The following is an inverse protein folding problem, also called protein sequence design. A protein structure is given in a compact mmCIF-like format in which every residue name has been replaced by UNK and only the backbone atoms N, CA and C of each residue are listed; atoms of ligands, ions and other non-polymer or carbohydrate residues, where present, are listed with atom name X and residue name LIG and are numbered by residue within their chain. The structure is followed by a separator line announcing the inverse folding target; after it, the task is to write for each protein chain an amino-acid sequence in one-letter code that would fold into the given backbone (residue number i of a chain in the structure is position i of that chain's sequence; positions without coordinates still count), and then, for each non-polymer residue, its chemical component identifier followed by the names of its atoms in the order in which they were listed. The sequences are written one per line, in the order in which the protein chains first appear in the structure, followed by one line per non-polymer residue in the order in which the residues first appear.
data_IF_926779194709
#
_entry.id   IF_926779194709
#
_cell.length_a   1.000
_cell.length_b   1.000
_cell.length_c   1.000
_cell.angle_alpha   90.00
_cell.angle_beta   90.00
_cell.angle_gamma   90.00
#
_symmetry.space_group_name_H-M   'P 1'
#
loop_
_entity.id
_entity.type
_entity.pdbx_description
1 polymer ?
#
# COMPACT_ATOMS: atom_id res chain seq x y z
N UNK A 1 10.14 73.91 -18.95
CA UNK A 1 10.11 72.69 -18.13
C UNK A 1 8.75 71.69 -18.08
N UNK A 2 8.92 70.56 -17.83
CA UNK A 2 8.58 69.63 -18.50
C UNK A 2 6.84 69.33 -18.30
N UNK A 3 6.32 68.11 -18.81
CA UNK A 3 6.08 66.70 -19.23
C UNK A 3 5.70 66.26 -20.57
N UNK A 4 6.11 65.74 -21.35
CA UNK A 4 5.84 64.64 -22.33
C UNK A 4 4.82 63.79 -21.06
N UNK A 5 3.53 63.72 -21.81
CA UNK A 5 2.91 62.27 -20.84
C UNK A 5 3.42 61.24 -21.91
N UNK A 6 4.00 60.06 -20.96
CA UNK A 6 4.56 58.99 -21.18
C UNK A 6 3.86 58.47 -21.96
N UNK A 7 3.79 57.65 -22.91
CA UNK A 7 3.17 56.75 -23.52
C UNK A 7 3.34 55.22 -22.40
N UNK A 8 1.85 54.61 -22.09
CA UNK A 8 1.43 53.92 -21.22
C UNK A 8 1.56 52.61 -22.25
N UNK A 9 2.68 51.98 -22.48
CA UNK A 9 3.13 50.68 -23.05
C UNK A 9 2.00 49.80 -22.97
N UNK A 10 0.89 49.60 -22.96
CA UNK A 10 0.33 48.07 -22.88
C UNK A 10 0.78 47.15 -23.31
N UNK A 11 1.69 46.42 -21.84
CA UNK A 11 1.80 45.33 -21.70
C UNK A 11 0.81 44.18 -21.69
N UNK A 12 0.35 43.71 -23.48
CA UNK A 12 -0.38 42.74 -23.37
C UNK A 12 -0.10 41.39 -22.67
N UNK A 13 -0.99 41.55 -21.83
CA UNK A 13 -0.37 39.50 -20.89
C UNK A 13 -1.28 39.02 -21.98
N UNK A 14 -0.33 37.73 -22.32
CA UNK A 14 -0.54 36.74 -23.28
C UNK A 14 -1.06 35.59 -22.55
N UNK A 15 -2.47 35.70 -22.38
CA UNK A 15 -3.12 34.71 -21.37
C UNK A 15 -2.91 33.13 -21.74
N UNK A 16 -1.46 32.72 -21.77
CA UNK A 16 -2.11 31.12 -22.28
C UNK A 16 -2.44 30.25 -21.83
N UNK A 17 -3.55 29.56 -22.04
CA UNK A 17 -4.11 28.66 -21.60
C UNK A 17 -3.07 27.10 -22.03
N UNK A 18 -3.16 26.61 -20.53
CA UNK A 18 -2.48 25.00 -20.82
C UNK A 18 -3.66 24.32 -20.65
N UNK A 19 -3.04 23.19 -21.68
CA UNK A 19 -3.88 21.87 -21.69
C UNK A 19 -2.98 20.55 -21.40
N UNK A 20 -3.48 19.77 -20.42
CA UNK A 20 -2.50 18.96 -19.96
C UNK A 20 -2.27 17.86 -21.06
N UNK A 21 -1.14 16.72 -21.44
CA UNK A 21 -1.12 16.14 -22.00
C UNK A 21 -1.28 14.60 -21.65
N UNK A 22 -1.94 14.67 -20.45
CA UNK A 22 -2.64 13.42 -19.80
C UNK A 22 -3.69 13.40 -20.43
N UNK A 23 -4.06 11.74 -20.51
CA UNK A 23 -4.81 10.87 -21.07
C UNK A 23 -6.47 11.82 -21.00
N UNK A 24 -7.00 11.93 -21.98
CA UNK A 24 -8.34 12.83 -21.31
C UNK A 24 -9.65 12.21 -22.20
N UNK A 25 -11.33 12.42 -21.88
CA UNK A 25 -12.30 11.41 -22.09
C UNK A 25 -12.05 12.39 -23.20
N UNK A 26 -12.76 11.71 -24.89
CA UNK A 26 -12.71 12.28 -25.71
C UNK A 26 -14.43 12.24 -25.81
N UNK A 27 -14.92 13.54 -25.95
CA UNK A 27 -16.38 13.72 -26.46
C UNK A 27 -16.88 13.74 -27.89
N UNK A 28 -15.75 13.73 -28.88
CA UNK A 28 -16.06 13.91 -30.36
C UNK A 28 -16.88 12.69 -30.93
N UNK A 29 -17.72 12.96 -31.47
CA UNK A 29 -18.73 11.68 -32.19
C UNK A 29 -17.80 10.46 -32.93
N UNK A 30 -16.53 10.60 -33.24
CA UNK A 30 -15.23 9.99 -33.91
C UNK A 30 -14.93 9.19 -32.69
N UNK A 31 -14.66 9.36 -31.28
CA UNK A 31 -14.78 8.40 -30.35
C UNK A 31 -15.72 7.19 -30.54
N UNK A 32 -16.78 7.54 -30.79
CA UNK A 32 -18.42 6.60 -30.94
C UNK A 32 -17.64 5.39 -31.49
N UNK A 33 -17.15 5.51 -32.91
CA UNK A 33 -16.55 4.89 -33.84
C UNK A 33 -15.55 3.42 -32.72
N UNK A 34 -14.64 4.24 -32.16
CA UNK A 34 -13.36 3.40 -31.51
C UNK A 34 -14.08 2.33 -30.30
N UNK A 35 -15.22 3.20 -29.40
CA UNK A 35 -16.02 2.49 -28.50
C UNK A 35 -16.46 1.39 -28.81
N UNK A 36 -17.37 1.56 -29.94
CA UNK A 36 -18.11 0.82 -30.69
C UNK A 36 -17.61 -0.44 -30.99
N UNK A 37 -16.31 -0.78 -31.61
CA UNK A 37 -15.26 -1.34 -32.22
C UNK A 37 -14.49 -2.40 -30.88
N UNK A 38 -14.27 -1.85 -30.47
CA UNK A 38 -13.80 -2.47 -28.36
C UNK A 38 -15.34 -3.30 -27.81
N UNK A 39 -15.94 -2.51 -27.91
CA UNK A 39 -17.80 -3.72 -27.15
C UNK A 39 -17.75 -4.18 -27.88
N UNK A 40 -17.43 -4.40 -29.45
CA UNK A 40 -17.94 -5.33 -30.31
C UNK A 40 -16.62 -6.70 -30.03
N UNK A 41 -15.38 -6.55 -29.89
CA UNK A 41 -14.46 -7.20 -29.65
C UNK A 41 -14.65 -7.37 -28.07
N UNK A 42 -15.09 -6.77 -27.28
CA UNK A 42 -15.25 -7.51 -26.07
C UNK A 42 -15.90 -8.48 -25.42
N UNK A 43 -17.10 -8.08 -26.22
CA UNK A 43 -18.40 -9.02 -26.55
C UNK A 43 -18.44 -10.56 -26.69
N UNK A 44 -17.12 -10.31 -27.66
CA UNK A 44 -16.65 -11.80 -28.44
C UNK A 44 -15.97 -12.63 -26.94
N UNK A 45 -15.93 -14.37 -26.83
CA UNK A 45 -15.39 -14.36 -26.15
C UNK A 45 -14.67 -15.33 -26.72
N UNK A 46 -14.39 -15.36 -28.15
CA UNK A 46 -13.02 -15.72 -28.91
C UNK A 46 -12.16 -14.76 -29.11
N UNK A 47 -12.41 -13.05 -29.23
CA UNK A 47 -11.06 -12.23 -28.83
C UNK A 47 -10.70 -11.76 -27.86
N UNK A 48 -9.84 -12.44 -27.25
CA UNK A 48 -8.66 -12.45 -26.52
C UNK A 48 -7.72 -11.24 -26.22
N UNK A 49 -6.82 -11.03 -27.35
CA UNK A 49 -5.75 -10.48 -27.95
C UNK A 49 -6.44 -8.90 -28.53
N UNK A 50 -6.30 -7.92 -27.81
CA UNK A 50 -6.36 -6.31 -28.79
C UNK A 50 -5.70 -5.57 -28.97
N UNK A 51 -4.65 -5.49 -29.69
CA UNK A 51 -3.59 -4.24 -30.22
C UNK A 51 -4.36 -3.08 -30.57
N UNK A 52 -3.94 -1.83 -29.71
CA UNK A 52 -4.47 -0.56 -30.30
C UNK A 52 -3.04 -0.18 -30.60
N UNK A 53 -2.91 0.58 -32.23
CA UNK A 53 -1.61 0.58 -32.40
C UNK A 53 -1.93 1.86 -33.16
N UNK A 54 -0.83 3.29 -32.95
CA UNK A 54 -0.42 4.36 -33.71
C UNK A 54 0.55 4.99 -33.01
N UNK A 55 1.26 6.31 -34.10
CA UNK A 55 2.12 6.79 -33.52
C UNK A 55 2.23 7.29 -32.15
N UNK A 56 3.00 7.91 -31.45
CA UNK A 56 3.42 8.43 -30.06
C UNK A 56 2.24 10.04 -30.00
N UNK A 57 1.86 10.06 -29.16
CA UNK A 57 0.64 11.41 -29.39
C UNK A 57 -0.26 10.54 -30.09
N UNK A 58 -0.54 9.71 -30.68
CA UNK A 58 -2.32 9.91 -31.46
C UNK A 58 -3.12 9.44 -30.81
N UNK A 59 -3.49 9.56 -29.36
CA UNK A 59 -4.07 9.65 -28.36
C UNK A 59 -5.11 7.77 -27.92
N UNK A 60 -3.85 6.97 -28.12
CA UNK A 60 -4.08 5.58 -27.70
C UNK A 60 -4.72 5.56 -26.44
N UNK A 61 -4.34 6.37 -25.68
CA UNK A 61 -4.34 6.31 -24.20
C UNK A 61 -5.46 6.89 -23.86
N UNK A 62 -6.07 7.88 -24.91
CA UNK A 62 -7.49 8.90 -24.26
C UNK A 62 -8.07 7.88 -24.83
N UNK A 63 -8.30 7.12 -25.69
CA UNK A 63 -8.74 6.04 -26.93
C UNK A 63 -9.52 4.99 -25.75
N UNK A 64 -8.49 4.41 -24.98
CA UNK A 64 -8.53 3.49 -24.18
C UNK A 64 -9.59 4.24 -22.70
N UNK A 65 -9.07 5.06 -21.89
CA UNK A 65 -9.77 5.94 -21.30
C UNK A 65 -11.33 6.09 -21.20
N UNK A 66 -11.65 6.76 -22.29
CA UNK A 66 -12.75 7.23 -23.27
C UNK A 66 -13.93 5.70 -23.33
N UNK A 67 -13.36 4.78 -23.21
CA UNK A 67 -13.74 3.28 -23.58
C UNK A 67 -14.27 2.81 -21.84
N UNK A 68 -13.26 3.20 -21.44
CA UNK A 68 -13.39 2.87 -19.50
C UNK A 68 -14.33 3.23 -19.19
N UNK A 69 -14.23 5.03 -19.42
CA UNK A 69 -15.88 5.77 -18.80
C UNK A 69 -16.77 5.55 -19.39
N UNK A 70 -17.15 4.91 -20.96
CA UNK A 70 -18.48 4.64 -21.61
C UNK A 70 -19.36 4.61 -20.56
N UNK A 71 -20.98 4.89 -20.49
CA UNK A 71 -21.37 4.57 -20.05
C UNK A 71 -22.21 3.38 -20.24
N UNK A 72 -21.95 2.44 -21.52
CA UNK A 72 -22.33 1.23 -21.77
C UNK A 72 -21.29 0.22 -21.35
N UNK A 73 -20.25 0.40 -20.73
CA UNK A 73 -19.12 -0.14 -20.22
C UNK A 73 -19.41 -1.10 -19.10
N UNK A 74 -19.92 -2.24 -19.30
CA UNK A 74 -19.74 -3.12 -17.93
C UNK A 74 -18.72 -3.90 -17.65
N UNK A 75 -17.61 -3.90 -18.58
CA UNK A 75 -16.17 -4.69 -17.57
C UNK A 75 -15.60 -3.84 -16.72
N UNK A 76 -14.82 -4.58 -15.84
CA UNK A 76 -13.96 -4.34 -15.00
C UNK A 76 -12.93 -4.18 -15.54
N UNK A 77 -12.31 -2.87 -16.03
CA UNK A 77 -11.07 -2.56 -16.24
C UNK A 77 -9.84 -2.20 -15.64
N UNK A 78 -8.81 -2.87 -16.22
CA UNK A 78 -7.35 -2.55 -14.78
C UNK A 78 -6.41 -2.29 -16.28
N UNK A 79 -6.00 -1.10 -16.19
CA UNK A 79 -4.92 -0.43 -16.71
C UNK A 79 -3.36 -0.78 -15.93
N UNK A 80 -2.80 -0.97 -16.58
CA UNK A 80 -1.43 -0.70 -16.38
C UNK A 80 -0.87 -0.44 -17.21
N UNK A 81 0.92 0.53 -16.57
CA UNK A 81 1.23 1.06 -17.77
C UNK A 81 2.30 0.72 -17.79
N UNK A 82 3.21 0.15 -18.68
CA UNK A 82 4.68 -0.24 -18.63
C UNK A 82 5.88 0.95 -18.69
N UNK A 83 5.56 2.00 -19.32
CA UNK A 83 6.88 3.20 -19.21
C UNK A 83 6.79 3.44 -17.71
N UNK A 84 6.25 3.28 -17.00
CA UNK A 84 6.80 3.78 -15.73
C UNK A 84 8.17 2.79 -15.33
N UNK A 85 8.38 1.59 -15.71
CA UNK A 85 8.89 0.42 -15.10
C UNK A 85 10.34 0.83 -15.59
N UNK A 86 10.56 1.43 -16.59
CA UNK A 86 11.79 1.91 -17.58
C UNK A 86 12.47 3.24 -16.61
N UNK A 87 11.29 4.08 -16.14
CA UNK A 87 12.21 5.06 -15.28
C UNK A 87 12.42 4.10 -13.94
N UNK A 88 12.18 3.07 -13.48
CA UNK A 88 12.61 2.26 -12.40
C UNK A 88 14.05 1.85 -12.17
N UNK A 89 14.58 1.18 -13.83
CA UNK A 89 15.37 0.63 -14.00
C UNK A 89 16.29 2.01 -14.49
N UNK A 90 16.29 2.61 -14.36
CA UNK A 90 17.29 4.00 -14.65
C UNK A 90 17.93 4.88 -13.39
N UNK A 91 17.31 4.25 -12.24
CA UNK A 91 18.01 4.93 -10.93
C UNK A 91 19.36 4.11 -10.65
N UNK A 92 19.78 4.68 -10.99
CA UNK A 92 21.90 4.29 -10.71
C UNK A 92 22.54 4.14 -9.78
N UNK A 93 21.34 3.59 -8.85
CA UNK A 93 21.94 2.68 -7.30
C UNK A 93 21.88 1.32 -7.09
N UNK A 94 21.59 0.64 -8.00
CA UNK A 94 21.48 -0.84 -7.97
C UNK A 94 21.70 -1.99 -9.64
N UNK A 95 22.48 -1.29 -10.13
CA UNK A 95 22.95 -1.42 -11.20
C UNK A 95 24.17 -2.49 -10.96
N UNK A 96 24.07 -3.38 -10.37
CA UNK A 96 25.56 -4.20 -10.06
C UNK A 96 26.13 -4.23 -11.47
N UNK A 97 27.68 -3.68 -11.83
CA UNK A 97 27.99 -3.90 -12.63
C UNK A 97 28.69 -5.03 -12.07
N UNK A 98 28.44 -6.14 -13.24
CA UNK A 98 28.90 -7.70 -12.97
C UNK A 98 30.26 -7.49 -13.91
N UNK A 99 31.23 -6.54 -13.41
CA UNK A 99 32.31 -6.98 -13.89
C UNK A 99 32.64 -8.44 -14.39
N UNK A 100 32.92 -8.71 -14.71
CA UNK A 100 33.17 -10.72 -15.55
C UNK A 100 32.96 -10.51 -17.10
N UNK A 101 34.39 -10.79 -17.03
CA UNK A 101 34.66 -11.40 -18.85
C UNK A 101 33.72 -11.77 -19.58
N UNK A 102 33.61 -11.88 -21.25
CA UNK A 102 32.17 -12.31 -21.49
C UNK A 102 32.56 -13.71 -22.27
N UNK A 103 31.71 -14.44 -21.45
CA UNK A 103 31.25 -15.98 -22.49
C UNK A 103 30.26 -15.35 -23.06
N UNK A 104 29.88 -15.36 -23.99
CA UNK A 104 28.69 -14.83 -25.28
C UNK A 104 27.27 -15.07 -25.39
N UNK A 105 27.53 -16.48 -24.72
CA UNK A 105 26.12 -17.39 -25.22
C UNK A 105 25.13 -18.01 -24.33
N UNK A 106 25.37 -18.00 -22.68
CA UNK A 106 24.60 -18.19 -21.77
C UNK A 106 24.22 -17.12 -20.89
N UNK A 107 24.83 -15.97 -20.98
CA UNK A 107 24.39 -14.38 -20.34
C UNK A 107 23.21 -13.87 -20.91
N UNK A 108 22.98 -14.43 -22.35
CA UNK A 108 21.69 -13.55 -23.17
C UNK A 108 20.84 -14.21 -22.21
N UNK A 109 20.68 -15.54 -22.30
CA UNK A 109 19.32 -16.28 -21.96
C UNK A 109 19.15 -15.89 -20.67
N UNK A 110 19.99 -15.18 -19.88
CA UNK A 110 19.92 -15.40 -18.05
C UNK A 110 19.45 -14.27 -17.96
N UNK A 111 19.85 -12.85 -18.77
CA UNK A 111 19.96 -11.51 -18.50
C UNK A 111 17.86 -11.65 -19.32
N UNK A 112 18.03 -11.70 -20.30
CA UNK A 112 17.00 -12.01 -20.71
C UNK A 112 15.58 -12.76 -19.58
N UNK A 113 15.88 -13.44 -19.18
CA UNK A 113 14.99 -14.32 -18.16
C UNK A 113 14.81 -13.53 -16.56
N UNK A 114 15.66 -12.46 -16.77
CA UNK A 114 16.02 -11.40 -15.37
C UNK A 114 15.46 -10.44 -15.39
N UNK A 115 15.00 -10.35 -16.70
CA UNK A 115 14.73 -8.81 -17.37
C UNK A 115 12.55 -9.54 -17.26
N UNK A 116 12.22 -10.66 -17.99
CA UNK A 116 11.29 -11.14 -17.69
C UNK A 116 10.51 -10.93 -16.26
N UNK A 117 11.26 -11.92 -15.34
CA UNK A 117 10.99 -11.63 -14.34
C UNK A 117 10.61 -10.74 -13.27
N UNK A 118 11.12 -9.28 -13.96
CA UNK A 118 11.10 -8.26 -13.53
C UNK A 118 10.04 -7.33 -14.02
N UNK A 119 9.53 -7.73 -15.39
CA UNK A 119 8.44 -7.30 -15.93
C UNK A 119 6.93 -7.64 -15.42
N UNK A 120 6.95 -9.31 -15.19
CA UNK A 120 6.40 -10.14 -14.18
C UNK A 120 5.85 -9.51 -12.86
N UNK A 121 7.01 -9.49 -12.20
CA UNK A 121 6.53 -8.29 -10.85
C UNK A 121 6.46 -7.09 -11.06
N UNK A 122 6.83 -6.63 -11.57
CA UNK A 122 6.43 -5.39 -11.56
C UNK A 122 5.08 -5.09 -12.46
N UNK A 123 4.55 -6.00 -13.13
CA UNK A 123 2.91 -5.53 -13.42
C UNK A 123 2.44 -6.25 -12.24
N UNK A 124 2.57 -6.98 -11.02
CA UNK A 124 1.95 -7.78 -9.90
C UNK A 124 2.09 -6.63 -9.11
N UNK A 125 3.29 -6.21 -8.80
CA UNK A 125 3.01 -4.74 -8.09
C UNK A 125 2.20 -3.55 -8.59
N UNK A 126 1.58 -3.31 -9.65
CA UNK A 126 0.89 -2.28 -10.36
C UNK A 126 -0.55 -2.94 -9.93
N UNK A 127 -0.81 -3.94 -10.31
CA UNK A 127 -2.34 -4.65 -10.13
C UNK A 127 -2.39 -4.85 -8.69
N UNK A 128 -1.34 -5.16 -7.44
CA UNK A 128 -1.90 -5.11 -5.91
C UNK A 128 -2.12 -3.77 -5.32
N UNK A 129 -1.47 -2.48 -6.04
CA UNK A 129 -1.21 -1.43 -5.50
C UNK A 129 -2.17 -1.02 -5.57
N UNK A 130 -3.51 -1.25 -6.73
CA UNK A 130 -4.42 -0.58 -7.07
C UNK A 130 -5.22 -0.81 -5.72
N UNK A 131 -5.62 -2.17 -5.07
CA UNK A 131 -6.14 -2.36 -3.88
C UNK A 131 -5.57 -1.72 -2.46
N UNK A 132 -6.26 -1.76 -1.88
CA UNK A 132 -5.97 -0.85 0.12
C UNK A 132 -5.97 -2.24 0.34
N UNK A 133 -4.79 -2.56 1.73
CA UNK A 133 -4.16 -3.26 2.31
C UNK A 133 -5.19 -3.67 3.33
N UNK A 134 -6.35 -3.13 3.55
CA UNK A 134 -7.39 -3.58 4.08
C UNK A 134 -8.16 -4.78 3.31
N UNK A 135 -7.85 -4.71 2.44
CA UNK A 135 -8.70 -5.77 1.56
C UNK A 135 -8.00 -6.86 1.67
N UNK A 136 -6.44 -6.60 1.42
CA UNK A 136 -5.50 -7.80 1.15
C UNK A 136 -4.82 -7.58 2.54
N UNK A 137 -5.22 -8.35 3.72
CA UNK A 137 -4.28 -8.18 4.68
C UNK A 137 -3.42 -8.91 4.71
N UNK A 138 -2.79 -10.19 4.09
CA UNK A 138 -2.17 -11.36 4.51
C UNK A 138 -0.89 -11.04 3.25
N UNK A 139 -1.45 -9.63 1.88
CA UNK A 139 -0.04 -9.20 1.13
C UNK A 139 1.00 -9.11 1.96
N UNK A 140 2.25 -9.67 1.02
CA UNK A 140 3.37 -9.67 1.68
C UNK A 140 4.39 -8.00 0.89
N UNK A 141 3.48 -7.94 0.12
CA UNK A 141 3.81 -6.72 -0.55
C UNK A 141 3.45 -5.66 0.26
N UNK A 142 4.71 -4.86 0.62
CA UNK A 142 4.55 -3.33 1.36
C UNK A 142 4.12 -2.50 0.62
N UNK A 143 3.18 -1.49 1.51
CA UNK A 143 2.18 -0.84 0.87
C UNK A 143 2.21 0.45 1.75
N UNK A 144 2.38 1.65 1.38
CA UNK A 144 2.06 2.75 1.97
C UNK A 144 0.55 2.65 2.72
N UNK A 145 0.29 2.95 4.16
CA UNK A 145 -0.63 2.80 4.59
C UNK A 145 -0.78 4.19 5.40
N UNK A 146 -1.83 5.26 4.95
CA UNK A 146 -2.52 6.12 5.62
C UNK A 146 -3.06 5.43 7.06
N UNK A 147 -2.62 5.75 8.20
CA UNK A 147 -3.17 6.02 9.55
C UNK A 147 -4.06 6.60 10.17
N UNK A 148 -5.25 6.70 9.94
CA UNK A 148 -5.82 7.33 10.34
C UNK A 148 -5.84 7.95 12.00
N UNK A 149 -6.19 8.82 12.47
CA UNK A 149 -6.16 9.20 13.88
C UNK A 149 -7.29 9.08 14.61
N UNK A 150 -7.97 8.41 14.20
CA UNK A 150 -9.55 7.17 14.62
C UNK A 150 -8.25 5.76 15.37
N UNK A 151 -7.78 5.26 14.33
CA UNK A 151 -7.12 4.09 14.43
C UNK A 151 -5.77 4.03 15.13
N UNK A 152 -5.27 5.45 15.18
CA UNK A 152 -4.40 5.23 16.50
C UNK A 152 -4.62 5.80 18.00
N UNK A 153 -6.50 6.36 17.76
CA UNK A 153 -6.63 6.72 19.02
C UNK A 153 -7.07 4.90 19.80
N UNK A 154 -8.04 4.31 18.78
CA UNK A 154 -7.67 2.79 19.23
C UNK A 154 -6.92 1.89 19.59
N UNK A 155 -5.49 2.15 18.66
CA UNK A 155 -4.66 1.05 19.31
C UNK A 155 -4.28 2.03 20.36
N UNK A 156 -3.93 3.24 20.54
CA UNK A 156 -3.92 3.99 22.24
C UNK A 156 -4.86 2.93 23.45
N UNK A 157 -5.91 3.08 23.40
CA UNK A 157 -7.43 2.43 23.72
C UNK A 157 -6.87 1.73 23.95
N UNK A 158 -6.74 0.48 23.19
CA UNK A 158 -6.65 -0.95 23.72
C UNK A 158 -4.83 -1.35 24.14
N UNK A 159 -4.19 -0.37 23.95
CA UNK A 159 -2.86 -0.52 24.87
C UNK A 159 -3.50 -0.28 26.78
N UNK A 160 -3.89 1.06 26.81
CA UNK A 160 -4.35 1.33 28.13
C UNK A 160 -5.29 0.11 28.11
N UNK A 161 -5.92 -0.61 27.91
CA UNK A 161 -6.98 -1.30 28.63
C UNK A 161 -5.99 -2.40 29.06
N UNK A 162 -5.07 -2.98 28.07
CA UNK A 162 -4.04 -3.98 28.64
C UNK A 162 -3.99 -3.62 29.57
N UNK A 163 -2.84 -2.85 30.02
CA UNK A 163 -2.30 -1.84 31.34
C UNK A 163 -3.33 -2.07 32.22
N UNK A 164 -4.38 -1.83 32.30
CA UNK A 164 -5.55 -1.63 33.20
C UNK A 164 -5.85 -2.83 33.81
N UNK A 165 -6.04 -3.64 32.55
CA UNK A 165 -6.15 -5.19 32.98
C UNK A 165 -4.64 -5.54 33.55
N UNK A 166 -3.88 -5.35 33.30
CA UNK A 166 -2.73 -6.39 34.19
C UNK A 166 -2.27 -5.36 35.58
N UNK A 167 -2.69 -4.16 35.94
CA UNK A 167 -3.02 -3.43 37.28
C UNK A 167 -4.00 -3.93 37.78
N UNK A 168 -5.20 -4.27 37.33
CA UNK A 168 -6.59 -4.64 38.18
C UNK A 168 -5.92 -5.79 38.93
N UNK A 169 -5.66 -6.87 37.90
CA UNK A 169 -5.32 -8.32 38.17
C UNK A 169 -3.73 -8.69 39.14
N UNK A 170 -3.01 -7.37 39.18
CA UNK A 170 -1.60 -7.52 40.32
C UNK A 170 -2.52 -6.99 41.56
N UNK A 171 -3.73 -5.78 41.42
CA UNK A 171 -3.91 -5.19 42.66
C UNK A 171 -5.02 -6.48 43.25
N UNK A 172 -5.95 -7.02 42.21
CA UNK A 172 -6.14 -8.73 43.55
C UNK A 172 -5.09 -9.34 43.91
N UNK A 173 -3.93 -9.50 43.41
CA UNK A 173 -2.58 -10.49 43.84
C UNK A 173 -1.86 -9.81 44.95
N UNK A 174 -2.05 -8.59 45.01
CA UNK A 174 -1.11 -7.93 46.51
C UNK A 174 -1.63 -6.75 46.62
N UNK A 175 -2.94 -6.57 47.52
CA UNK A 175 -3.90 -5.24 47.55
C UNK A 175 -3.26 -4.50 48.37
N UNK A 176 -2.45 -4.23 49.36
CA UNK A 176 -1.27 -3.91 50.44
C UNK A 176 -0.43 -3.39 49.58
N UNK A 177 0.33 -3.81 49.21
CA UNK A 177 1.33 -3.59 48.76
C UNK A 177 1.23 -2.69 47.61
N UNK A 178 0.50 -3.00 46.20
CA UNK A 178 0.34 -2.24 45.42
C UNK A 178 -0.51 -0.40 46.18
N UNK A 179 -1.61 -0.58 47.00
CA UNK A 179 -2.04 0.22 48.03
C UNK A 179 -0.89 1.49 48.29
N UNK A 180 0.01 0.79 49.19
CA UNK A 180 1.49 1.55 49.71
C UNK A 180 2.45 2.44 48.82
N UNK A 181 2.56 1.70 47.59
CA UNK A 181 3.42 2.33 46.49
C UNK A 181 2.77 3.35 45.58
N UNK A 182 1.22 3.24 45.26
CA UNK A 182 0.02 3.95 44.32
C UNK A 182 -0.63 5.51 45.58
N UNK A 183 -0.03 5.14 46.91
CA UNK A 183 -1.25 6.17 47.49
C UNK A 183 -2.75 5.85 47.56
N UNK A 184 -3.36 4.61 47.26
CA UNK A 184 -4.21 4.81 46.89
C UNK A 184 -5.31 4.67 48.55
N UNK A 185 -6.62 4.78 48.23
CA UNK A 185 -7.72 5.05 49.29
C UNK A 185 -7.40 3.58 50.32
N UNK A 186 -7.01 3.77 51.57
CA UNK A 186 -7.16 2.42 52.75
C UNK A 186 -8.68 1.51 52.51
N UNK A 187 -9.89 1.96 51.95
CA UNK A 187 -11.23 1.31 51.72
C UNK A 187 -10.74 0.25 50.42
N UNK A 188 -10.03 0.47 49.44
CA UNK A 188 -10.05 -0.39 48.18
C UNK A 188 -9.72 -1.70 48.86
N UNK A 189 -8.25 -1.67 49.63
CA UNK A 189 -7.40 -2.43 50.31
C UNK A 189 -8.36 -3.61 51.68
N UNK A 190 -9.19 -2.85 52.41
CA UNK A 190 -9.70 -3.27 53.11
C UNK A 190 -11.13 -4.33 52.18
N UNK A 191 -11.89 -3.55 51.06
CA UNK A 191 -12.87 -4.26 50.58
C UNK A 191 -11.96 -5.51 49.79
N UNK A 192 -11.23 -5.37 49.01
CA UNK A 192 -10.38 -6.43 48.38
C UNK A 192 -9.88 -7.91 49.46
N UNK A 193 -9.41 -7.36 51.01
CA UNK A 193 -9.15 -8.52 51.56
C UNK A 193 -10.48 -8.60 52.40
N UNK A 194 -11.78 -8.42 52.40
CA UNK A 194 -12.59 -9.17 52.78
C UNK A 194 -13.26 -10.05 51.97
N UNK A 195 -12.88 -9.96 50.72
CA UNK A 195 -13.01 -11.23 49.87
C UNK A 195 -11.78 -12.69 49.90
N UNK A 196 -12.95 -13.55 49.56
CA UNK A 196 -12.28 -14.99 50.26
C UNK A 196 -10.69 -15.27 48.83
N UNK A 197 -10.05 -15.34 49.62
CA UNK A 197 -8.29 -15.74 49.30
C UNK A 197 -8.55 -16.84 47.54
N UNK A 198 -9.20 -17.68 47.68
CA UNK A 198 -9.82 -18.49 46.55
C UNK A 198 -10.10 -17.80 45.65
N UNK A 199 -11.61 -16.45 45.70
CA UNK A 199 -12.32 -15.35 44.66
C UNK A 199 -11.11 -14.91 44.54
N UNK A 200 -10.14 -14.19 45.22
CA UNK A 200 -9.06 -13.74 44.97
C UNK A 200 -8.16 -13.78 43.71
N UNK A 201 -7.58 -14.94 44.04
CA UNK A 201 -6.72 -15.68 42.93
C UNK A 201 -7.15 -15.95 42.11
N UNK A 202 -8.65 -16.43 41.78
CA UNK A 202 -9.35 -16.85 40.95
C UNK A 202 -9.60 -15.03 39.55
N UNK A 203 -10.11 -14.36 40.57
CA UNK A 203 -10.10 -13.01 40.00
C UNK A 203 -9.17 -12.31 39.63
N UNK A 204 -7.94 -13.09 39.90
CA UNK A 204 -6.49 -12.07 39.32
C UNK A 204 -6.25 -12.69 37.87
N UNK A 205 -6.54 -14.32 38.75
CA UNK A 205 -6.00 -15.07 36.97
C UNK A 205 -6.65 -15.03 35.72
N UNK A 206 -8.10 -14.51 36.07
CA UNK A 206 -8.62 -14.03 34.94
C UNK A 206 -8.89 -13.28 34.28
N UNK A 207 -8.17 -11.75 35.10
CA UNK A 207 -7.57 -10.77 34.50
C UNK A 207 -6.45 -10.38 33.87
N UNK A 208 -5.48 -11.28 34.75
CA UNK A 208 -4.32 -11.69 33.60
C UNK A 208 -4.10 -12.43 32.38
N UNK A 209 -5.20 -13.40 32.51
CA UNK A 209 -5.89 -14.36 31.33
C UNK A 209 -6.31 -13.20 29.89
N UNK A 210 -7.04 -12.40 30.48
CA UNK A 210 -7.83 -11.89 29.57
C UNK A 210 -6.49 -10.61 28.75
N UNK A 211 -5.74 -10.17 29.92
CA UNK A 211 -4.79 -9.80 29.38
C UNK A 211 -3.68 -10.36 28.35
N UNK A 212 -2.92 -11.41 28.79
CA UNK A 212 -1.92 -12.29 27.65
C UNK A 212 -2.95 -11.95 26.73
N UNK A 213 -4.36 -12.49 26.28
CA UNK A 213 -5.07 -12.83 25.53
C UNK A 213 -5.48 -11.62 24.49
N UNK A 214 -5.23 -10.69 24.60
CA UNK A 214 -5.69 -9.44 23.85
C UNK A 214 -4.24 -9.09 23.51
N UNK A 215 -3.27 -9.15 24.20
CA UNK A 215 -1.56 -8.97 24.02
C UNK A 215 -1.39 -9.87 22.85
N UNK A 216 -1.87 -10.85 22.82
CA UNK A 216 -1.43 -12.16 21.67
C UNK A 216 -2.39 -12.29 20.38
N UNK A 217 -3.33 -11.67 20.33
CA UNK A 217 -4.24 -11.27 19.50
C UNK A 217 -4.06 -9.89 19.20
N UNK A 218 -3.39 -9.01 19.73
CA UNK A 218 -2.58 -8.10 18.83
C UNK A 218 -1.27 -7.88 18.37
N UNK A 219 -0.60 -8.97 19.30
CA UNK A 219 0.28 -9.28 18.48
C UNK A 219 1.07 -10.02 16.81
N UNK A 220 -0.41 -10.91 16.88
CA UNK A 220 -0.45 -11.64 16.03
C UNK A 220 -0.66 -10.81 14.80
N UNK A 221 -2.11 -10.13 14.77
CA UNK A 221 -2.73 -9.12 13.81
C UNK A 221 -1.93 -7.70 13.43
N UNK A 222 -0.72 -7.25 14.24
CA UNK A 222 0.55 -6.41 13.89
C UNK A 222 1.48 -7.29 12.81
N UNK A 223 1.52 -8.95 12.48
CA UNK A 223 2.50 -10.06 11.59
C UNK A 223 3.47 -9.72 12.05
N UNK A 224 3.72 -9.59 13.70
CA UNK A 224 5.56 -9.53 14.08
C UNK A 224 5.84 -11.07 13.97
N UNK A 225 5.03 -12.01 13.83
CA UNK A 225 5.53 -13.45 13.70
C UNK A 225 5.14 -13.62 12.41
N UNK A 226 5.05 -12.70 11.02
CA UNK A 226 5.07 -13.18 9.33
C UNK A 226 6.23 -11.75 9.65
N UNK A 227 7.17 -13.01 8.81
CA UNK A 227 8.79 -12.07 8.82
C UNK A 227 8.45 -11.16 8.05
N UNK A 228 8.43 -10.29 7.66
CA UNK A 228 8.06 -9.07 6.39
C UNK A 228 9.39 -9.10 5.69
N UNK A 229 9.00 -10.03 4.46
CA UNK A 229 10.70 -9.75 3.64
C UNK A 229 10.39 -8.14 3.52
N UNK A 230 11.53 -7.71 3.65
CA UNK A 230 12.74 -6.74 2.85
C UNK A 230 12.74 -7.31 1.49
N UNK A 231 12.55 -7.10 0.37
CA UNK A 231 12.37 -7.86 -0.59
C UNK A 231 13.88 -7.71 -0.93
N UNK A 232 14.75 -7.26 -0.74
CA UNK A 232 16.16 -6.43 -1.14
C UNK A 232 17.12 -8.17 -0.63
N UNK A 233 16.27 -9.27 0.51
CA UNK A 233 17.50 -10.37 0.97
C UNK A 233 16.84 -12.13 0.39
N UNK A 234 15.57 -11.91 -0.27
CA UNK A 234 15.17 -12.87 -0.52
C UNK A 234 15.74 -13.82 -1.73
N UNK A 235 16.72 -13.55 -2.82
CA UNK A 235 16.57 -13.97 -3.84
C UNK A 235 18.60 -13.83 -4.21
N UNK A 236 19.08 -13.49 -3.34
CA UNK A 236 20.84 -13.40 -3.46
C UNK A 236 20.94 -14.54 -2.77
N UNK A 237 20.40 -15.35 -1.77
CA UNK A 237 21.10 -16.16 -1.23
C UNK A 237 20.47 -18.02 -1.49
N UNK A 238 19.82 -18.12 -2.35
CA UNK A 238 19.09 -19.51 -3.21
C UNK A 238 19.63 -19.82 -4.58
N UNK A 239 20.44 -18.76 -5.09
CA UNK A 239 21.21 -19.25 -6.19
C UNK A 239 22.73 -19.51 -6.28
N UNK A 240 23.16 -19.30 -5.08
CA UNK A 240 24.77 -19.99 -4.65
C UNK A 240 24.69 -20.75 -4.21
N UNK A 241 24.97 -22.11 -4.05
CA UNK A 241 25.16 -23.25 -3.19
C UNK A 241 23.82 -24.02 -3.86
N UNK A 242 23.91 -25.00 -4.87
CA UNK A 242 24.39 -26.10 -4.50
C UNK A 242 24.95 -26.93 -6.04
N UNK A 243 25.83 -27.67 -5.98
CA UNK A 243 26.81 -28.44 -6.80
C UNK A 243 26.29 -28.71 -7.95
#
# INVERSE_FOLDING_TARGET
MPVLSANKAQEEQINTSYEPLTPSVITDEKAQSYIEALNFACSRPDIRNIAVTGPYGAGKSSVLLTWERAEDNDFRVMTVSLADFEMQRAYPGDSLSVEGKPDYDDNEKKAGKAEEKTIEYSILQQLLYKEKKSVLPYSRLERISDVSACQIAMMTASLLFILASTATGLLFLFPDYIREKLSLSPELSQFLLELPVLARFGSAGIFLFTALFFALKKLHRTGVFDRRVSIDKVDILKGAITT
#
